data_IF_821510933426
#
_entry.id   IF_821510933426
#
_cell.length_a   1.000
_cell.length_b   1.000
_cell.length_c   1.000
_cell.angle_alpha   90.00
_cell.angle_beta   90.00
_cell.angle_gamma   90.00
#
_symmetry.space_group_name_H-M   'P 1'
#
loop_
_entity.id
_entity.type
_entity.pdbx_description
1 polymer ?
#
# COMPACT_ATOMS: atom_id res chain seq x y z
N UNK A 1 -7.48 16.75 -16.36
CA UNK A 1 -6.42 17.01 -16.07
C UNK A 1 -5.49 15.83 -15.70
N UNK A 2 -4.47 15.98 -16.35
CA UNK A 2 -3.48 14.67 -16.59
C UNK A 2 -3.09 14.19 -14.66
N UNK A 3 -2.57 12.99 -14.23
CA UNK A 3 -2.44 12.61 -13.11
C UNK A 3 -0.36 13.23 -12.96
N UNK A 4 -0.08 13.95 -11.71
CA UNK A 4 1.08 13.64 -11.35
C UNK A 4 1.80 12.73 -11.36
N UNK A 5 3.18 12.36 -12.18
CA UNK A 5 3.94 11.55 -11.82
C UNK A 5 3.50 10.56 -10.10
N UNK A 6 3.72 11.40 -8.93
CA UNK A 6 3.22 11.03 -7.84
C UNK A 6 2.45 10.23 -7.31
N UNK A 7 1.39 10.84 -8.20
CA UNK A 7 -0.15 10.11 -8.25
C UNK A 7 -0.16 8.62 -9.21
N UNK A 8 0.42 8.67 -10.04
CA UNK A 8 0.99 7.24 -10.73
C UNK A 8 1.54 6.52 -9.99
N UNK A 9 2.37 6.97 -9.13
CA UNK A 9 3.14 5.75 -8.23
C UNK A 9 2.49 5.70 -7.08
N UNK A 10 1.63 6.27 -6.49
CA UNK A 10 0.55 6.27 -5.41
C UNK A 10 -0.69 4.90 -5.96
N UNK A 11 -1.38 4.54 -6.88
CA UNK A 11 -1.57 4.22 -7.57
C UNK A 11 -1.41 2.65 -7.87
N UNK A 12 0.10 3.01 -8.30
CA UNK A 12 0.78 1.60 -8.11
C UNK A 12 1.24 1.29 -7.44
N UNK A 13 1.59 1.81 -6.36
CA UNK A 13 2.33 0.66 -5.18
C UNK A 13 0.44 0.37 -4.17
N UNK A 14 -0.57 1.00 -4.56
CA UNK A 14 -1.97 0.08 -4.32
C UNK A 14 -2.31 -0.85 -4.96
N UNK A 15 -1.30 -0.92 -6.48
CA UNK A 15 -2.21 -2.00 -6.92
C UNK A 15 -1.27 -3.42 -6.97
N UNK A 16 0.11 -2.45 -6.34
CA UNK A 16 0.86 -3.55 -6.44
C UNK A 16 0.66 -4.73 -5.11
N UNK A 17 0.24 -3.88 -3.89
CA UNK A 17 -0.12 -4.33 -2.25
C UNK A 17 -1.48 -5.32 -2.84
N UNK A 18 -2.63 -5.08 -3.45
CA UNK A 18 -3.66 -5.94 -3.97
C UNK A 18 -2.97 -6.89 -4.62
N UNK A 19 -2.37 -7.25 -5.56
CA UNK A 19 -1.56 -8.26 -6.51
C UNK A 19 -0.31 -8.86 -4.87
N UNK A 20 0.09 -8.39 -4.47
CA UNK A 20 0.68 -9.54 -2.98
C UNK A 20 0.13 -9.74 -2.19
N UNK A 21 -1.37 -9.60 -2.20
CA UNK A 21 -2.43 -10.26 -1.07
C UNK A 21 -2.88 -11.44 -1.68
N UNK A 22 -2.95 -11.71 -3.29
CA UNK A 22 -3.27 -12.76 -3.84
C UNK A 22 -2.44 -14.23 -3.34
N UNK A 23 -0.96 -13.86 -3.18
CA UNK A 23 -0.05 -14.92 -2.88
C UNK A 23 -0.25 -15.35 -1.33
N UNK A 24 -1.22 -14.64 -0.42
CA UNK A 24 -1.66 -14.87 0.68
C UNK A 24 -2.26 -15.95 0.93
N UNK A 25 -2.21 -16.81 1.86
CA UNK A 25 -3.26 -18.02 2.40
C UNK A 25 -4.67 -17.61 2.57
N UNK A 26 -5.71 -18.26 1.65
CA UNK A 26 -6.87 -17.85 1.76
C UNK A 26 -7.81 -17.50 2.80
N UNK A 27 -7.09 -17.74 4.19
CA UNK A 27 -8.21 -17.33 5.36
C UNK A 27 -7.37 -16.02 5.48
N UNK A 28 -6.01 -15.54 5.52
CA UNK A 28 -5.36 -14.46 6.01
C UNK A 28 -5.23 -13.45 5.14
N UNK A 29 -6.18 -13.55 3.73
CA UNK A 29 -6.22 -12.74 2.48
C UNK A 29 -6.51 -11.56 3.21
N UNK A 30 -7.53 -11.19 3.46
CA UNK A 30 -8.54 -10.31 3.97
C UNK A 30 -8.11 -9.50 5.09
N UNK A 31 -7.35 -9.45 6.08
CA UNK A 31 -6.16 -9.28 6.76
C UNK A 31 -5.31 -8.17 6.15
N UNK A 32 -4.30 -8.89 5.16
CA UNK A 32 -3.68 -8.02 4.16
C UNK A 32 -4.59 -6.84 3.38
N UNK A 33 -5.79 -7.26 2.84
CA UNK A 33 -6.93 -6.40 2.02
C UNK A 33 -6.87 -5.42 3.08
N UNK A 34 -7.60 -5.52 3.73
CA UNK A 34 -8.13 -4.93 5.10
C UNK A 34 -6.83 -3.65 5.16
N UNK A 35 -5.92 -4.02 5.78
CA UNK A 35 -4.74 -3.23 6.43
C UNK A 35 -4.11 -2.24 5.06
N UNK A 36 -4.29 -2.99 3.82
CA UNK A 36 -3.50 -2.34 2.85
C UNK A 36 -4.38 -1.21 2.30
N UNK A 37 -5.78 -1.30 2.89
CA UNK A 37 -6.96 -0.50 2.43
C UNK A 37 -7.20 0.62 3.30
N UNK A 38 -6.77 0.36 4.70
CA UNK A 38 -6.79 1.34 6.29
C UNK A 38 -5.50 2.17 5.74
N UNK A 39 -4.73 1.84 5.54
CA UNK A 39 -3.49 2.67 5.91
C UNK A 39 -3.03 3.75 4.85
N UNK A 40 -3.81 3.40 3.39
CA UNK A 40 -3.89 4.35 2.02
C UNK A 40 -5.32 5.60 2.53
N UNK A 41 -6.47 4.66 3.14
CA UNK A 41 -7.73 5.68 3.24
C UNK A 41 -7.23 6.67 4.76
N UNK A 42 -6.57 6.08 5.43
CA UNK A 42 -5.86 7.30 6.54
C UNK A 42 -5.14 8.24 6.39
N UNK A 43 -4.58 8.62 4.84
CA UNK A 43 -3.42 9.60 3.95
C UNK A 43 -4.53 9.96 3.32
N UNK A 44 -5.83 9.98 2.78
CA UNK A 44 -6.55 10.71 1.61
C UNK A 44 -6.83 11.71 1.81
N UNK A 45 -6.66 12.67 3.09
CA UNK A 45 -6.20 13.96 3.41
C UNK A 45 -5.37 14.51 3.04
N UNK A 46 -4.12 13.87 3.05
CA UNK A 46 -2.79 14.65 2.37
C UNK A 46 -3.36 15.39 1.32
N UNK A 47 -2.57 16.60 1.69
CA UNK A 47 -2.62 17.97 0.23
C UNK A 47 -1.99 17.23 -0.94
N UNK A 48 -2.80 17.10 -2.24
CA UNK A 48 -2.19 16.61 -3.52
C UNK A 48 -0.83 17.38 -3.75
N UNK A 49 -0.33 18.62 -3.46
CA UNK A 49 0.66 19.77 -3.65
C UNK A 49 1.53 19.19 -2.62
N UNK A 50 1.44 18.32 -1.26
CA UNK A 50 2.45 17.81 -0.38
C UNK A 50 3.10 16.60 -1.03
N UNK A 51 4.42 17.59 -1.73
CA UNK A 51 5.34 16.20 -2.42
C UNK A 51 6.02 15.49 -1.61
N UNK A 52 6.64 16.83 -0.73
CA UNK A 52 7.72 15.76 0.43
C UNK A 52 6.53 14.46 1.45
N UNK A 53 5.46 15.05 1.79
CA UNK A 53 4.52 14.14 2.71
C UNK A 53 4.36 12.35 1.84
N UNK A 54 4.03 12.70 0.38
CA UNK A 54 3.66 11.23 -0.55
C UNK A 54 4.84 11.02 -0.73
N UNK A 55 6.14 11.58 -1.36
CA UNK A 55 6.93 10.58 -0.88
C UNK A 55 7.36 10.10 -0.60
N UNK A 56 7.82 10.47 1.27
CA UNK A 56 8.06 10.07 2.51
C UNK A 56 7.00 8.36 2.28
N UNK A 57 5.47 9.05 2.20
CA UNK A 57 4.79 7.78 2.60
C UNK A 57 4.56 6.74 1.24
N UNK A 58 4.92 7.22 0.34
CA UNK A 58 5.57 5.71 -1.11
C UNK A 58 6.52 5.14 -0.78
N UNK A 59 7.72 6.10 -0.31
CA UNK A 59 8.52 5.13 0.35
C UNK A 59 8.33 4.01 1.33
N UNK A 60 7.80 4.52 2.24
CA UNK A 60 7.33 3.65 4.04
C UNK A 60 6.35 2.56 3.19
N UNK A 61 5.46 2.91 2.42
CA UNK A 61 4.66 1.90 1.94
C UNK A 61 5.16 0.53 1.16
N UNK A 62 6.17 1.22 -0.29
CA UNK A 62 6.89 0.14 -1.13
C UNK A 62 8.15 -0.51 0.46
N UNK A 63 8.56 -0.05 1.49
CA UNK A 63 9.02 -1.10 2.51
C UNK A 63 8.19 -1.74 2.94
N UNK A 64 7.12 -1.51 3.58
CA UNK A 64 6.32 -2.54 3.91
C UNK A 64 5.94 -3.82 3.14
N UNK A 65 5.44 -3.03 1.72
CA UNK A 65 5.39 -4.30 0.68
C UNK A 65 6.75 -5.25 0.41
N UNK A 66 7.26 -4.92 0.48
CA UNK A 66 8.83 -5.90 0.68
C UNK A 66 8.75 -6.57 1.74
N UNK A 67 8.49 -6.42 3.20
CA UNK A 67 8.26 -6.95 4.03
C UNK A 67 7.24 -8.02 4.18
N UNK A 68 5.85 -7.68 3.63
CA UNK A 68 4.79 -8.07 3.43
C UNK A 68 4.79 -8.99 2.58
N UNK A 69 5.55 -9.20 1.04
CA UNK A 69 5.71 -10.14 0.42
C UNK A 69 6.44 -11.48 0.74
N UNK A 70 7.27 -11.13 2.00
CA UNK A 70 8.58 -12.22 1.96
C UNK A 70 6.78 -13.70 2.59
N UNK A 71 7.14 -14.82 1.98
CA UNK A 71 6.35 -15.80 1.95
C UNK A 71 6.06 -16.14 3.22
N UNK A 72 7.45 -16.12 4.40
CA UNK A 72 7.02 -16.34 5.39
C UNK A 72 6.21 -15.78 6.50
N UNK A 73 5.48 -14.58 5.70
CA UNK A 73 4.96 -13.78 6.57
C UNK A 73 3.25 -14.26 6.34
N UNK A 74 3.05 -14.93 6.48
CA UNK A 74 1.53 -15.80 6.50
C UNK A 74 0.29 -14.86 6.91
N UNK A 75 0.12 -14.25 7.86
CA UNK A 75 -0.60 -13.30 8.78
C UNK A 75 -0.10 -12.38 9.00
N UNK A 76 -0.81 -10.83 9.74
CA UNK A 76 -0.98 -9.87 10.00
C UNK A 76 -2.25 -10.01 11.09
N UNK A 77 -2.11 -9.76 12.53
CA UNK A 77 -2.97 -9.15 13.05
C UNK A 77 -2.98 -7.58 12.97
N UNK A 78 -3.97 -6.80 13.89
CA UNK A 78 -3.79 -6.07 14.05
C UNK A 78 -3.42 -5.78 15.79
#
# INVERSE_FOLDING_TARGET
>A
MARSGLQRDVLSLYRQCMRAVREKPAETRENFRSFARTGFRDHITVNKKDFSTIEYLLRKGRRQLEIYQDPGIRNISK
#
